data_IF_582276892830
#
_entry.id   IF_582276892830
#
_cell.length_a   1.000
_cell.length_b   1.000
_cell.length_c   1.000
_cell.angle_alpha   90.00
_cell.angle_beta   90.00
_cell.angle_gamma   90.00
#
_symmetry.space_group_name_H-M   'P 1'
#
loop_
_entity.id
_entity.type
_entity.pdbx_description
1 polymer ?
#
# COMPACT_ATOMS: atom_id res chain seq x y z
N UNK A 1 -2.18 -25.01 3.49
CA UNK A 1 -2.75 -23.91 4.18
C UNK A 1 -2.46 -22.53 3.35
N UNK A 2 -3.19 -21.71 2.70
CA UNK A 2 -2.81 -20.54 1.86
C UNK A 2 -2.28 -19.89 2.66
N UNK A 3 -0.81 -18.99 2.54
CA UNK A 3 -0.54 -17.75 3.30
C UNK A 3 -0.79 -16.94 2.85
N UNK A 4 -1.58 -15.64 3.93
CA UNK A 4 -1.67 -13.90 3.27
C UNK A 4 -0.79 -13.76 2.91
N UNK A 5 0.87 -13.96 2.82
CA UNK A 5 1.56 -13.62 2.08
C UNK A 5 2.45 -14.69 0.97
N UNK A 6 3.46 -13.92 0.08
CA UNK A 6 4.16 -14.83 -0.59
C UNK A 6 5.88 -14.06 -0.21
N UNK A 7 7.11 -14.73 -0.09
CA UNK A 7 8.07 -14.42 -0.34
C UNK A 7 8.91 -15.50 -0.83
N UNK A 8 9.62 -15.36 -1.61
CA UNK A 8 11.03 -16.05 -2.57
C UNK A 8 12.07 -15.69 -2.15
N UNK A 9 13.03 -15.99 -1.42
CA UNK A 9 14.60 -15.59 -1.59
C UNK A 9 15.37 -15.90 -2.22
N UNK A 10 15.97 -15.17 -3.11
CA UNK A 10 17.31 -15.52 -4.22
C UNK A 10 18.49 -15.05 -3.45
N UNK A 11 19.51 -16.44 -3.52
CA UNK A 11 21.08 -15.99 -3.62
C UNK A 11 21.70 -17.55 -2.73
N UNK A 12 23.35 -16.87 -2.14
CA UNK A 12 23.43 -17.82 -0.99
C UNK A 12 22.29 -18.01 0.38
N UNK A 13 22.71 -18.78 0.96
CA UNK A 13 22.74 -19.48 2.15
C UNK A 13 23.89 -18.73 3.50
N UNK A 14 24.67 -17.93 3.23
CA UNK A 14 25.49 -17.29 4.02
C UNK A 14 24.72 -16.00 5.05
N UNK A 15 25.26 -15.41 5.56
CA UNK A 15 25.15 -14.14 6.42
C UNK A 15 24.18 -14.47 7.49
N UNK A 16 23.71 -13.41 8.66
CA UNK A 16 23.05 -13.25 9.55
C UNK A 16 21.19 -13.18 8.71
N UNK A 17 20.18 -13.99 9.46
CA UNK A 17 18.74 -13.63 8.90
C UNK A 17 18.15 -12.56 9.28
N UNK A 18 17.75 -11.55 8.63
CA UNK A 18 16.78 -10.39 8.67
C UNK A 18 15.25 -10.22 8.09
N UNK A 19 14.67 -9.96 8.80
CA UNK A 19 13.05 -9.55 8.35
C UNK A 19 12.64 -8.23 8.66
N UNK A 20 12.18 -7.30 7.57
CA UNK A 20 11.95 -5.85 7.70
C UNK A 20 11.19 -5.90 6.82
N UNK A 21 9.25 -5.89 7.69
CA UNK A 21 8.48 -6.01 7.27
C UNK A 21 7.56 -5.48 7.59
N UNK A 22 6.50 -4.51 7.47
CA UNK A 22 5.07 -4.33 7.67
C UNK A 22 4.15 -4.67 8.10
N UNK A 23 4.31 -6.51 7.78
CA UNK A 23 3.06 -7.39 7.86
C UNK A 23 2.28 -7.08 9.70
N UNK A 24 2.80 -6.77 10.30
CA UNK A 24 2.42 -6.38 11.45
C UNK A 24 0.96 -5.40 11.39
N UNK A 25 1.02 -3.89 10.14
CA UNK A 25 0.50 -2.82 10.58
C UNK A 25 0.29 -2.51 9.18
N UNK A 26 0.45 -2.97 8.28
CA UNK A 26 0.14 -2.48 7.16
C UNK A 26 0.94 -2.11 6.29
N UNK A 27 2.25 -1.77 6.74
CA UNK A 27 3.20 -0.77 6.35
C UNK A 27 3.59 -1.16 4.98
N UNK A 28 3.79 -0.31 3.81
CA UNK A 28 4.40 -1.03 2.55
C UNK A 28 5.89 -0.39 1.97
N UNK A 29 6.82 -1.19 1.55
CA UNK A 29 7.99 -0.62 0.89
C UNK A 29 7.19 0.81 0.17
N UNK A 30 8.19 1.71 1.03
CA UNK A 30 8.03 3.20 0.05
C UNK A 30 9.27 3.78 -0.52
N UNK A 31 10.52 3.19 -0.04
CA UNK A 31 11.99 3.40 -0.89
C UNK A 31 12.49 2.57 -0.78
N UNK A 32 13.61 1.92 -1.92
CA UNK A 32 14.32 1.03 -1.78
C UNK A 32 16.31 1.63 -2.19
N UNK A 33 16.83 1.76 -1.71
CA UNK A 33 18.17 2.44 -2.29
C UNK A 33 19.23 1.02 -2.40
N UNK A 34 20.15 0.45 -3.36
CA UNK A 34 20.77 -0.60 -3.60
C UNK A 34 22.13 -0.23 -3.90
N UNK A 35 23.13 -0.89 -3.06
CA UNK A 35 24.51 -0.91 -3.46
C UNK A 35 24.83 -1.85 -4.26
N UNK A 36 25.57 -2.20 -5.32
CA UNK A 36 26.32 -3.07 -5.79
C UNK A 36 27.77 -3.28 -5.60
N UNK A 37 28.22 -4.08 -6.11
CA UNK A 37 29.54 -4.71 -6.22
C UNK A 37 30.22 -5.13 -7.70
N UNK A 38 31.34 -5.46 -7.83
CA UNK A 38 31.45 -6.37 -8.94
C UNK A 38 31.14 -7.61 -9.66
N UNK A 39 30.45 -8.20 -7.91
CA UNK A 39 30.14 -9.22 -8.05
C UNK A 39 28.81 -10.03 -7.68
N UNK A 40 27.94 -8.95 -7.01
CA UNK A 40 27.12 -8.92 -5.63
C UNK A 40 26.23 -7.79 -5.70
N UNK A 41 25.05 -7.69 -4.98
CA UNK A 41 24.51 -6.40 -4.31
C UNK A 41 25.35 -6.06 -2.80
N UNK A 42 26.02 -5.29 -2.66
CA UNK A 42 26.65 -5.24 -1.43
C UNK A 42 25.35 -4.57 -0.18
N UNK A 43 25.12 -3.81 -0.55
CA UNK A 43 23.84 -3.57 0.68
C UNK A 43 22.84 -3.04 -0.25
N UNK A 44 21.43 -3.23 1.09
CA UNK A 44 20.19 -2.64 0.67
C UNK A 44 19.51 -1.64 1.61
N UNK A 45 19.12 -0.15 1.64
CA UNK A 45 18.30 0.32 2.54
C UNK A 45 17.06 -0.04 2.04
N UNK A 46 16.30 0.20 2.90
CA UNK A 46 14.82 0.12 2.98
C UNK A 46 14.17 0.87 3.67
N UNK A 47 13.03 1.54 2.98
CA UNK A 47 12.09 2.27 3.86
C UNK A 47 10.65 1.82 3.61
N UNK A 48 10.20 1.86 5.06
CA UNK A 48 8.98 1.54 4.68
C UNK A 48 7.82 2.42 5.05
N UNK A 49 6.67 3.20 4.73
CA UNK A 49 5.42 3.65 4.94
C UNK A 49 5.30 4.44 5.99
N UNK A 50 5.28 3.86 7.05
CA UNK A 50 5.38 3.92 8.99
C UNK A 50 6.56 4.44 9.10
N UNK A 51 7.22 5.22 8.42
CA UNK A 51 8.75 5.84 8.52
C UNK A 51 9.75 5.39 9.19
N UNK A 52 9.87 3.91 9.45
CA UNK A 52 10.89 3.09 9.72
C UNK A 52 11.84 2.91 8.12
N UNK A 53 13.30 2.93 8.48
CA UNK A 53 14.27 2.66 7.55
C UNK A 53 15.31 1.54 8.69
N UNK A 54 15.85 0.92 7.62
CA UNK A 54 17.16 -0.17 7.80
C UNK A 54 17.84 -0.66 6.81
N UNK A 55 19.40 -0.69 7.08
CA UNK A 55 20.46 -0.78 6.29
C UNK A 55 20.98 -2.28 6.51
N UNK A 56 20.97 -3.07 5.23
CA UNK A 56 21.44 -4.49 5.57
C UNK A 56 22.40 -4.65 4.50
N UNK A 57 23.43 -5.61 4.90
CA UNK A 57 24.95 -5.46 4.18
C UNK A 57 26.03 -4.42 4.39
N UNK A 58 27.01 -4.20 4.21
CA UNK A 58 28.01 -3.26 4.11
C UNK A 58 27.70 -2.26 2.97
N UNK A 59 27.57 -0.67 2.94
CA UNK A 59 27.24 -0.16 1.43
C UNK A 59 28.58 0.18 1.23
N UNK A 60 28.95 0.05 -0.08
CA UNK A 60 30.03 0.22 -1.00
C UNK A 60 29.83 -0.06 -2.13
N UNK A 61 30.60 0.93 -3.28
CA UNK A 61 30.29 1.23 -4.34
C UNK A 61 28.72 1.84 -5.13
N UNK A 62 28.75 1.96 -6.37
CA UNK A 62 27.69 2.43 -7.14
C UNK A 62 26.34 2.46 -6.48
N UNK A 63 25.44 3.46 -5.98
CA UNK A 63 24.20 3.11 -5.34
C UNK A 63 23.17 3.86 -6.59
N UNK A 64 22.34 2.89 -6.94
CA UNK A 64 20.95 3.62 -7.29
C UNK A 64 19.59 3.58 -6.04
N UNK A 65 18.24 3.89 -6.34
CA UNK A 65 17.75 4.20 -5.96
C UNK A 65 16.21 4.23 -6.48
N UNK A 66 15.18 3.77 -6.11
CA UNK A 66 13.61 3.73 -6.41
C UNK A 66 12.79 4.01 -5.02
N UNK A 67 12.01 5.31 -5.50
CA UNK A 67 11.06 6.07 -4.50
C UNK A 67 9.75 5.41 -5.15
N UNK A 68 8.95 5.09 -4.57
CA UNK A 68 7.38 4.33 -4.66
C UNK A 68 6.26 5.82 -4.26
N UNK A 69 5.36 5.86 -5.45
CA UNK A 69 4.47 6.83 -5.19
C UNK A 69 3.73 6.28 -4.54
N UNK A 70 2.23 7.14 -4.21
CA UNK A 70 1.36 6.50 -3.31
C UNK A 70 0.35 5.42 -4.51
N UNK A 71 -0.26 4.65 -4.03
CA UNK A 71 -0.64 3.56 -4.61
C UNK A 71 0.09 2.85 -5.84
N UNK A 72 1.61 3.13 -5.77
CA UNK A 72 2.38 2.24 -6.78
C UNK A 72 2.55 1.03 -6.68
N UNK A 73 2.33 0.01 -7.13
CA UNK A 73 2.68 -1.36 -7.18
C UNK A 73 3.37 -1.75 -8.06
N UNK A 74 4.22 -3.08 -7.19
CA UNK A 74 4.70 -3.88 -8.59
C UNK A 74 4.04 -4.75 -9.84
N UNK A 75 4.11 -4.80 -11.01
CA UNK A 75 3.96 -5.93 -12.08
C UNK A 75 4.94 -6.47 -12.39
N UNK A 76 5.89 -6.52 -12.01
CA UNK A 76 6.96 -7.78 -12.20
C UNK A 76 7.84 -7.98 -11.47
N UNK A 77 8.45 -8.84 -10.97
CA UNK A 77 10.02 -8.49 -9.62
C UNK A 77 11.05 -9.81 -10.45
N UNK A 78 11.90 -9.74 -10.80
CA UNK A 78 13.33 -10.83 -11.07
C UNK A 78 14.44 -10.39 -10.16
N UNK A 79 14.86 -11.62 -9.88
CA UNK A 79 16.23 -11.32 -9.10
C UNK A 79 17.18 -12.55 -9.67
N UNK A 80 18.24 -12.12 -9.52
CA UNK A 80 19.22 -12.58 -10.18
C UNK A 80 20.31 -13.54 -8.98
N UNK A 81 20.83 -14.86 -8.80
CA UNK A 81 21.85 -14.95 -7.83
C UNK A 81 23.08 -14.20 -8.84
N UNK A 82 24.39 -14.22 -7.95
CA UNK A 82 25.19 -13.79 -8.73
C UNK A 82 26.37 -14.78 -9.34
N UNK A 83 25.38 -16.04 -10.09
CA UNK A 83 25.99 -17.01 -10.76
C UNK A 83 26.89 -17.94 -10.43
N UNK A 84 27.09 -18.50 -9.48
CA UNK A 84 27.81 -18.83 -7.81
C UNK A 84 27.33 -19.56 -6.84
N UNK A 85 25.51 -18.78 -6.90
CA UNK A 85 24.71 -19.29 -5.65
C UNK A 85 25.01 -18.78 -4.81
N UNK A 86 25.85 -17.85 -4.34
CA UNK A 86 26.69 -17.37 -3.11
C UNK A 86 25.83 -15.98 -2.50
N UNK A 87 25.81 -15.14 -3.60
CA UNK A 87 25.20 -14.15 -3.14
C UNK A 87 24.06 -13.59 -4.13
N UNK A 88 23.34 -12.39 -3.68
CA UNK A 88 22.46 -11.57 -4.58
C UNK A 88 23.33 -11.08 -5.54
N UNK A 89 22.37 -11.14 -7.10
CA UNK A 89 23.30 -10.42 -8.39
C UNK A 89 23.08 -9.07 -9.01
N UNK A 90 21.21 -9.35 -8.74
CA UNK A 90 20.25 -8.37 -9.57
C UNK A 90 19.12 -8.59 -8.67
N UNK A 91 18.73 -7.18 -8.98
CA UNK A 91 17.03 -6.50 -8.86
C UNK A 91 16.30 -6.67 -9.71
N UNK A 92 15.66 -6.42 -10.39
CA UNK A 92 15.01 -5.75 -11.49
C UNK A 92 13.15 -6.10 -11.03
N UNK A 93 12.74 -4.50 -11.09
CA UNK A 93 11.39 -4.57 -11.25
C UNK A 93 10.69 -3.33 -11.84
N UNK A 94 9.27 -3.63 -12.23
CA UNK A 94 8.51 -2.30 -13.18
C UNK A 94 7.50 -2.15 -12.12
N UNK A 95 6.60 -1.44 -12.31
CA UNK A 95 5.34 -0.71 -11.57
C UNK A 95 4.31 -0.38 -12.61
N UNK A 96 2.95 -0.35 -11.70
CA UNK A 96 2.16 0.14 -12.53
C UNK A 96 1.61 1.47 -13.04
N UNK A 97 3.04 2.42 -12.49
CA UNK A 97 3.14 3.45 -12.98
C UNK A 97 3.89 3.91 -13.99
N UNK A 98 4.53 2.98 -14.88
CA UNK A 98 5.23 2.74 -16.02
C UNK A 98 6.95 2.73 -15.18
N UNK A 99 7.38 2.65 -14.04
CA UNK A 99 8.47 2.83 -13.24
C UNK A 99 8.87 1.51 -13.66
N UNK A 100 10.27 1.44 -14.10
CA UNK A 100 11.79 0.41 -13.90
C UNK A 100 12.50 0.47 -13.17
N UNK A 101 13.08 -0.69 -12.30
CA UNK A 101 14.59 -0.08 -11.59
C UNK A 101 15.25 -1.70 -11.62
N UNK A 102 16.07 -1.48 -12.15
CA UNK A 102 17.46 -2.39 -12.59
C UNK A 102 18.67 -2.06 -11.59
N UNK A 103 18.96 -2.95 -10.66
CA UNK A 103 19.93 -3.04 -9.93
C UNK A 103 20.92 -4.34 -10.30
N UNK A 104 21.95 -4.39 -10.51
CA UNK A 104 23.06 -5.19 -11.14
C UNK A 104 24.09 -5.26 -10.53
N UNK A 105 24.60 -6.44 -10.48
CA UNK A 105 26.76 -6.28 -10.24
C UNK A 105 27.27 -6.08 -11.85
N UNK A 106 28.59 -5.63 -11.36
CA UNK A 106 28.99 -4.39 -12.86
C UNK A 106 29.81 -5.86 -13.68
N UNK A 107 30.23 -6.44 -12.77
CA UNK A 107 31.67 -7.70 -13.48
C UNK A 107 31.28 -8.70 -14.15
N UNK A 108 30.39 -9.30 -13.20
CA UNK A 108 29.88 -10.92 -13.57
C UNK A 108 28.68 -10.64 -14.25
N UNK A 109 28.05 -11.76 -15.32
CA UNK A 109 26.76 -11.58 -16.40
C UNK A 109 25.68 -12.19 -15.74
N UNK A 110 24.87 -11.83 -15.59
CA UNK A 110 23.60 -12.30 -15.20
C UNK A 110 23.06 -13.32 -15.74
N UNK A 111 23.47 -14.70 -14.87
CA UNK A 111 22.76 -15.89 -15.27
C UNK A 111 21.49 -16.53 -15.78
N UNK A 112 20.93 -17.19 -14.51
CA UNK A 112 19.44 -17.66 -14.01
C UNK A 112 18.91 -16.41 -13.75
N UNK A 113 17.71 -16.45 -14.86
CA UNK A 113 16.23 -15.11 -13.93
C UNK A 113 15.61 -15.76 -13.32
N UNK A 114 15.48 -15.41 -12.18
CA UNK A 114 14.14 -15.95 -11.07
C UNK A 114 13.21 -14.95 -11.19
N UNK A 115 12.16 -15.08 -11.98
CA UNK A 115 10.69 -14.47 -11.79
C UNK A 115 10.21 -14.85 -10.70
N UNK A 116 9.56 -13.60 -10.01
CA UNK A 116 8.85 -14.00 -8.57
C UNK A 116 7.70 -13.47 -9.05
N UNK A 117 6.70 -14.52 -7.94
CA UNK A 117 5.06 -14.29 -8.00
C UNK A 117 4.72 -12.79 -6.94
N UNK A 118 4.53 -11.81 -7.04
CA UNK A 118 4.21 -10.57 -6.81
C UNK A 118 2.73 -10.54 -5.93
N UNK A 119 1.65 -11.73 -6.16
CA UNK A 119 0.67 -11.75 -5.71
C UNK A 119 0.07 -10.25 -6.11
N UNK A 120 -0.49 -9.59 -5.09
CA UNK A 120 -1.07 -8.33 -5.52
C UNK A 120 -0.27 -7.31 -5.95
N UNK A 121 0.93 -7.70 -6.15
CA UNK A 121 1.96 -6.18 -6.16
C UNK A 121 2.72 -5.43 -5.45
N UNK A 122 1.65 -5.53 -3.77
CA UNK A 122 1.37 -4.83 -2.28
C UNK A 122 2.85 -5.27 -1.92
N UNK A 123 3.79 -4.70 -1.84
CA UNK A 123 5.36 -4.75 -1.04
C UNK A 123 5.63 -4.77 0.53
N UNK A 124 5.49 -5.56 1.04
CA UNK A 124 5.31 -5.35 2.42
C UNK A 124 6.73 -4.70 3.16
N UNK A 125 7.97 -5.13 2.05
CA UNK A 125 9.09 -5.01 2.77
C UNK A 125 9.92 -5.82 2.51
N UNK A 126 10.92 -6.33 2.94
CA UNK A 126 12.03 -7.51 2.24
C UNK A 126 12.39 -8.34 3.63
N UNK A 127 13.06 -9.87 3.66
CA UNK A 127 13.47 -10.50 4.08
C UNK A 127 14.72 -11.39 3.61
N UNK A 128 15.94 -11.44 4.40
CA UNK A 128 16.79 -12.53 3.36
C UNK A 128 17.73 -12.82 4.51
N UNK A 129 18.86 -12.62 4.10
CA UNK A 129 20.41 -12.87 4.84
C UNK A 129 21.28 -11.68 4.33
N UNK A 130 22.20 -11.65 5.50
CA UNK A 130 22.89 -10.55 5.03
C UNK A 130 24.18 -10.37 6.36
N UNK A 131 25.66 -9.87 5.75
CA UNK A 131 26.86 -9.97 6.54
C UNK A 131 27.48 -8.56 5.97
N UNK A 132 28.47 -8.78 5.00
CA UNK A 132 28.99 -7.88 4.96
C UNK A 132 28.58 -7.48 3.29
N UNK A 133 27.53 -8.64 2.54
CA UNK A 133 27.09 -8.44 1.40
C UNK A 133 25.69 -8.73 1.67
N UNK A 134 25.05 -8.53 0.16
CA UNK A 134 23.44 -9.76 0.67
C UNK A 134 23.61 -10.83 -0.09
N UNK A 135 23.88 -11.83 1.09
CA UNK A 135 23.67 -13.57 0.92
C UNK A 135 22.27 -13.77 0.14
N UNK A 136 21.15 -13.17 0.62
CA UNK A 136 20.21 -13.79 -0.28
C UNK A 136 18.91 -12.65 0.05
N UNK A 137 17.77 -12.35 -0.79
CA UNK A 137 17.37 -11.77 0.11
C UNK A 137 15.64 -12.04 -1.41
N UNK A 138 15.13 -11.81 -0.35
CA UNK A 138 13.68 -11.28 -1.27
C UNK A 138 12.82 -10.41 -1.47
N UNK A 139 11.62 -10.13 -1.62
CA UNK A 139 10.59 -8.87 -1.52
C UNK A 139 9.56 -9.98 -1.23
N UNK A 140 8.28 -9.46 -0.09
CA UNK A 140 7.48 -9.86 0.73
C UNK A 140 6.11 -9.14 0.30
N UNK A 141 5.24 -9.70 -0.40
CA UNK A 141 4.10 -9.19 -1.04
C UNK A 141 3.08 -10.27 -0.34
N UNK A 142 1.67 -9.26 0.16
CA UNK A 142 0.53 -9.69 -0.40
C UNK A 142 0.45 -10.25 -1.19
N UNK A 143 -0.26 -11.40 -1.14
CA UNK A 143 -1.33 -11.84 -1.99
C UNK A 143 -2.57 -11.67 -2.49
N UNK A 144 -2.82 -12.05 -3.51
CA UNK A 144 -4.44 -11.83 -4.21
C UNK A 144 -5.55 -11.49 -3.04
N UNK A 145 -6.01 -10.19 -3.32
CA UNK A 145 -6.80 -9.86 -1.80
C UNK A 145 -7.99 -9.85 -2.39
N UNK A 146 -8.92 -10.58 -1.98
CA UNK A 146 -10.61 -10.82 -2.06
C UNK A 146 -11.16 -9.71 -1.80
N UNK A 147 -10.64 -9.06 -0.28
CA UNK A 147 -11.51 -8.26 0.31
C UNK A 147 -10.97 -7.15 1.32
N UNK A 148 -11.16 -6.06 1.39
CA UNK A 148 -10.41 -5.34 3.10
C UNK A 148 -11.66 -4.98 3.20
N UNK A 149 -11.91 -5.04 5.03
CA UNK A 149 -12.66 -4.28 5.83
C UNK A 149 -12.07 -3.99 6.99
N UNK A 150 -12.39 -2.61 6.74
CA UNK A 150 -12.15 -1.79 8.20
C UNK A 150 -13.52 -2.13 9.54
N UNK A 151 -13.29 -3.24 10.58
CA UNK A 151 -14.11 -4.07 11.76
C UNK A 151 -13.91 -3.52 12.79
N UNK A 152 -14.54 -3.77 13.69
CA UNK A 152 -14.24 -3.23 15.19
C UNK A 152 -14.10 -1.59 15.46
N UNK A 153 -14.93 -0.99 14.52
CA UNK A 153 -14.73 0.57 14.59
C UNK A 153 -15.24 0.48 16.33
N UNK A 154 -14.14 1.07 16.86
CA UNK A 154 -14.81 1.79 18.06
C UNK A 154 -14.41 3.47 18.22
N UNK A 155 -15.53 4.39 18.71
CA UNK A 155 -15.59 5.53 19.33
C UNK A 155 -14.90 5.76 20.50
N UNK A 156 -13.96 6.10 21.21
CA UNK A 156 -13.57 5.58 22.58
C UNK A 156 -13.98 7.22 23.47
N UNK A 157 -13.97 8.45 22.81
CA UNK A 157 -14.48 9.27 23.40
C UNK A 157 -16.04 9.72 22.71
N UNK A 158 -16.78 9.10 22.16
CA UNK A 158 -17.76 9.70 21.88
C UNK A 158 -19.13 9.74 22.77
N UNK A 159 -18.86 9.00 24.24
CA UNK A 159 -19.60 9.45 25.29
C UNK A 159 -19.08 11.05 26.12
N UNK A 160 -18.30 11.08 25.61
CA UNK A 160 -17.57 12.87 26.23
C UNK A 160 -17.90 13.53 25.47
N UNK A 161 -18.10 13.43 24.19
CA UNK A 161 -18.86 14.76 23.37
C UNK A 161 -19.97 15.25 23.45
N UNK A 162 -19.85 16.30 23.36
CA UNK A 162 -21.55 17.56 23.75
C UNK A 162 -21.74 17.74 21.98
N UNK A 163 -22.96 17.19 21.29
CA UNK A 163 -22.63 17.28 20.01
C UNK A 163 -23.18 19.03 19.72
N UNK A 164 -22.24 19.98 18.84
CA UNK A 164 -22.70 20.61 18.61
C UNK A 164 -23.19 20.88 17.49
N UNK A 165 -24.49 21.51 17.73
CA UNK A 165 -26.03 21.48 16.37
C UNK A 165 -26.18 22.68 16.14
N UNK A 166 -26.05 23.38 14.83
CA UNK A 166 -26.76 24.14 14.17
C UNK A 166 -28.02 24.05 13.98
N UNK A 167 -28.70 25.14 14.45
CA UNK A 167 -30.29 25.28 13.90
C UNK A 167 -29.87 25.87 12.30
N UNK A 168 -31.17 25.26 11.48
CA UNK A 168 -31.16 26.09 10.16
C UNK A 168 -32.82 26.09 9.79
N UNK A 169 -33.24 27.12 9.33
CA UNK A 169 -34.57 27.39 9.25
C UNK A 169 -34.80 26.59 8.41
N UNK A 170 -36.38 25.65 7.93
CA UNK A 170 -36.91 24.78 6.58
C UNK A 170 -37.64 25.80 6.62
N UNK A 171 -38.86 26.01 6.88
CA UNK A 171 -40.17 27.22 6.87
C UNK A 171 -40.44 27.70 7.83
N UNK A 172 -40.94 28.97 7.61
CA UNK A 172 -41.90 29.91 8.52
C UNK A 172 -43.02 30.61 8.00
N UNK A 173 -44.56 30.56 9.11
CA UNK A 173 -45.23 30.95 8.57
C UNK A 173 -46.44 30.98 9.78
N UNK A 174 -47.38 32.26 9.28
CA UNK A 174 -48.36 32.49 10.27
C UNK A 174 -49.61 32.10 9.95
N UNK A 175 -50.52 31.50 11.11
CA UNK A 175 -51.77 31.41 10.99
C UNK A 175 -53.01 32.16 11.74
N UNK A 176 -53.70 33.32 11.59
CA UNK A 176 -54.60 33.72 12.03
C UNK A 176 -56.26 32.93 11.90
N UNK A 177 -56.52 33.23 13.40
CA UNK A 177 -57.87 32.61 13.50
C UNK A 177 -58.90 33.57 14.00
N UNK A 178 -59.51 34.45 13.11
CA UNK A 178 -60.72 35.15 13.76
C UNK A 178 -61.88 34.82 14.01
N UNK A 179 -62.58 33.44 13.88
CA UNK A 179 -63.53 33.06 14.30
C UNK A 179 -63.98 32.61 15.47
N UNK A 180 -65.08 32.49 16.03
CA UNK A 180 -64.99 31.35 17.28
C UNK A 180 -65.09 29.96 16.99
N UNK A 181 -64.76 28.96 16.39
CA UNK A 181 -64.58 28.17 15.81
C UNK A 181 -62.83 27.21 15.63
N UNK A 182 -62.87 25.96 15.90
CA UNK A 182 -61.46 25.39 15.43
C UNK A 182 -61.31 25.06 13.69
N UNK A 183 -60.13 25.86 13.44
CA UNK A 183 -59.38 25.96 11.91
C UNK A 183 -58.31 24.99 12.16
N UNK A 184 -58.21 24.24 10.84
CA UNK A 184 -57.02 23.20 10.68
C UNK A 184 -56.51 23.80 9.13
N UNK A 185 -55.16 23.12 9.68
CA UNK A 185 -54.32 23.81 8.40
C UNK A 185 -52.76 22.67 8.58
N UNK A 186 -52.72 22.43 6.97
CA UNK A 186 -52.05 21.39 6.84
C UNK A 186 -50.31 21.87 6.21
N UNK A 187 -49.70 21.89 6.50
CA UNK A 187 -48.39 22.44 6.38
C UNK A 187 -47.45 21.27 5.67
N UNK A 188 -47.29 21.33 4.47
CA UNK A 188 -46.33 20.38 4.14
C UNK A 188 -44.74 21.40 3.43
N UNK A 189 -43.81 20.38 4.26
CA UNK A 189 -42.23 20.63 4.33
C UNK A 189 -41.68 19.90 3.55
N UNK A 190 -40.30 20.30 2.63
CA UNK A 190 -39.37 19.25 2.05
C UNK A 190 -38.35 19.68 2.46
N UNK A 191 -36.90 19.03 2.50
CA UNK A 191 -35.36 19.69 2.84
C UNK A 191 -34.44 18.26 2.49
N UNK A 192 -33.86 18.93 1.40
CA UNK A 192 -32.67 17.82 1.02
C UNK A 192 -31.52 17.91 1.96
N UNK A 193 -31.13 16.69 2.67
CA UNK A 193 -29.90 16.68 3.95
C UNK A 193 -28.96 15.94 3.01
N UNK A 194 -27.43 16.51 3.26
CA UNK A 194 -26.72 15.40 3.07
C UNK A 194 -26.10 14.91 4.24
N UNK A 195 -25.85 13.87 4.25
CA UNK A 195 -25.05 13.01 5.57
C UNK A 195 -23.31 12.69 5.06
N UNK A 196 -22.61 13.01 5.75
CA UNK A 196 -21.22 12.30 5.17
C UNK A 196 -20.71 11.98 6.23
N UNK A 197 -20.19 10.95 6.37
CA UNK A 197 -18.77 9.90 7.33
C UNK A 197 -17.74 9.78 6.80
N UNK A 198 -16.76 9.91 7.49
CA UNK A 198 -14.88 10.44 7.08
C UNK A 198 -14.72 9.19 8.23
N UNK A 199 -13.52 8.50 7.60
CA UNK A 199 -12.38 8.09 8.99
C UNK A 199 -11.16 8.19 8.18
N UNK A 200 -10.39 8.50 9.00
CA UNK A 200 -9.03 8.94 8.58
C UNK A 200 -8.38 7.30 8.84
N UNK A 201 -7.57 7.31 7.31
CA UNK A 201 -6.38 6.07 7.56
C UNK A 201 -5.07 6.02 7.51
N UNK A 202 -4.40 5.57 8.52
CA UNK A 202 -2.87 5.78 8.32
C UNK A 202 -2.43 4.63 8.07
N UNK A 203 -1.35 4.49 7.09
CA UNK A 203 -0.52 3.44 6.48
C UNK A 203 -0.85 3.09 4.74
N UNK A 204 0.52 2.77 4.51
CA UNK A 204 0.22 1.99 3.12
C UNK A 204 -0.82 1.49 2.18
N UNK A 205 -1.12 0.12 3.50
CA UNK A 205 -2.04 -0.52 2.98
C UNK A 205 -3.30 0.24 2.37
N UNK A 206 -3.81 0.75 3.94
CA UNK A 206 -4.99 1.36 3.16
C UNK A 206 -5.47 2.44 2.28
N UNK A 207 -4.19 3.03 2.05
CA UNK A 207 -4.29 3.99 1.05
C UNK A 207 -4.51 3.30 -0.51
N UNK A 208 -3.82 2.11 -0.58
CA UNK A 208 -3.73 1.89 -1.63
C UNK A 208 -5.05 0.64 -1.69
N UNK A 209 -5.80 0.15 -0.51
CA UNK A 209 -7.19 -0.46 -0.81
C UNK A 209 -8.20 0.91 -1.22
N UNK A 210 -8.05 1.77 -0.81
CA UNK A 210 -8.94 2.97 -1.12
C UNK A 210 -8.18 3.53 -3.02
N UNK A 211 -7.51 3.64 -3.66
CA UNK A 211 -6.89 3.67 -4.88
C UNK A 211 -7.75 2.27 -5.59
N UNK A 212 -7.39 1.01 -5.27
CA UNK A 212 -7.81 -0.09 -5.86
C UNK A 212 -9.46 -0.03 -5.78
N UNK A 213 -10.37 0.26 -4.74
CA UNK A 213 -11.79 0.47 -4.57
C UNK A 213 -12.05 1.65 -5.41
N UNK A 214 -11.69 2.65 -5.46
CA UNK A 214 -11.76 4.19 -6.17
C UNK A 214 -11.92 3.66 -8.17
N UNK A 215 -10.46 2.23 -8.31
CA UNK A 215 -9.80 2.68 -9.58
C UNK A 215 -11.16 1.50 -9.86
N UNK A 216 -11.58 0.42 -9.06
CA UNK A 216 -12.84 -0.15 -9.71
C UNK A 216 -14.30 -0.21 -9.79
N UNK A 217 -14.68 1.15 -9.01
CA UNK A 217 -16.08 1.95 -9.07
C UNK A 217 -15.78 2.35 -10.08
N UNK A 218 -14.30 3.20 -10.87
CA UNK A 218 -14.58 4.44 -12.24
C UNK A 218 -14.71 3.37 -13.13
N UNK A 219 -13.90 2.01 -13.11
CA UNK A 219 -13.95 1.23 -14.09
C UNK A 219 -15.65 0.49 -14.32
N UNK A 220 -16.46 0.31 -13.90
CA UNK A 220 -17.91 -0.18 -13.78
C UNK A 220 -19.07 0.87 -14.26
N UNK A 221 -18.49 2.44 -13.49
CA UNK A 221 -19.27 3.42 -14.65
C UNK A 221 -18.80 3.24 -16.19
N UNK A 222 -17.68 3.29 -16.66
CA UNK A 222 -17.15 3.23 -17.67
C UNK A 222 -18.17 1.98 -18.75
N UNK A 223 -18.21 1.28 -18.30
CA UNK A 223 -18.78 -0.25 -18.88
C UNK A 223 -20.21 0.20 -18.61
N UNK A 224 -20.77 0.65 -17.91
CA UNK A 224 -22.06 1.36 -17.80
C UNK A 224 -22.64 2.19 -19.04
N UNK A 225 -21.85 3.43 -19.44
CA UNK A 225 -22.13 4.54 -20.12
C UNK A 225 -21.64 3.98 -21.73
N UNK A 226 -21.15 2.38 -22.10
CA UNK A 226 -20.97 1.88 -23.06
C UNK A 226 -22.06 1.23 -24.02
N UNK A 227 -22.56 1.32 -22.88
CA UNK A 227 -24.26 0.26 -23.30
C UNK A 227 -25.46 1.16 -23.35
N UNK A 228 -25.38 2.79 -23.99
CA UNK A 228 -26.40 3.34 -23.59
C UNK A 228 -26.31 3.84 -25.45
#
# INVERSE_FOLDING_TARGET
MSKPTTLQIVGGKGGSPFSFTGEKNGASLEKIGVWVGESQVKAVKVWLSDGKSETFGKPDGPYQEYTFKSGECFTSLSLWENGEGTRLGAIKFKTNEGGEFFAKMTNMGLKKEHPIDIGSGFCLGVAGAAGADIDGMGFMFLNAVQSTVLTDVNYPTLHQLIPQVSVEEIKSGSYTNETSTNQEQTIETSKKVTKTSSCRSFGGLLVWILQVCVNTVQRRRQETDVSS
#
